data_IF_836629552494
#
_entry.id   IF_836629552494
#
_cell.length_a   1.000
_cell.length_b   1.000
_cell.length_c   1.000
_cell.angle_alpha   90.00
_cell.angle_beta   90.00
_cell.angle_gamma   90.00
#
_symmetry.space_group_name_H-M   'P 1'
#
loop_
_entity.id
_entity.type
_entity.pdbx_description
1 polymer ?
#
# COMPACT_ATOMS: atom_id res chain seq x y z
N UNK A 1 -11.29 -18.68 -5.92
CA UNK A 1 -11.47 -17.01 -4.91
C UNK A 1 -9.86 -17.79 -4.24
N UNK A 2 -9.75 -16.26 -4.09
CA UNK A 2 -8.09 -16.50 -4.01
C UNK A 2 -7.78 -15.65 -2.77
N UNK A 3 -7.15 -15.01 -1.29
CA UNK A 3 -6.50 -14.17 -0.40
C UNK A 3 -6.12 -13.52 -1.18
N UNK A 4 -5.97 -12.01 -1.71
CA UNK A 4 -5.57 -11.25 -1.48
C UNK A 4 -5.26 -10.20 -0.67
N UNK A 5 -3.99 -10.09 -0.22
CA UNK A 5 -3.33 -9.35 1.00
C UNK A 5 -4.26 -8.08 1.54
N UNK A 6 -4.47 -7.05 0.12
CA UNK A 6 -5.36 -5.75 0.49
C UNK A 6 -6.64 -6.07 0.05
N UNK A 7 -7.22 -6.97 -0.89
CA UNK A 7 -8.34 -7.00 -1.33
C UNK A 7 -9.24 -7.99 -0.11
N UNK A 8 -8.54 -8.41 0.39
CA UNK A 8 -9.07 -9.97 1.05
C UNK A 8 -9.64 -10.93 -0.38
N UNK A 9 -10.96 -11.31 0.56
CA UNK A 9 -11.26 -12.81 -0.53
C UNK A 9 -11.69 -11.86 -1.95
N UNK A 10 -10.85 -12.62 -2.73
CA UNK A 10 -11.35 -12.32 -4.28
C UNK A 10 -11.51 -13.43 -5.18
N UNK A 11 -12.66 -13.10 -6.27
CA UNK A 11 -13.12 -13.68 -6.93
C UNK A 11 -12.66 -13.35 -8.39
N UNK A 12 -12.00 -14.30 -9.14
CA UNK A 12 -11.58 -14.21 -10.95
C UNK A 12 -12.18 -15.05 -11.14
N UNK A 13 -13.57 -15.23 -12.50
CA UNK A 13 -14.03 -15.73 -13.39
C UNK A 13 -13.76 -15.77 -14.95
N UNK A 14 -13.57 -16.83 -15.22
CA UNK A 14 -13.22 -16.98 -16.97
C UNK A 14 -14.39 -17.55 -17.38
N UNK A 15 -14.69 -16.63 -18.57
CA UNK A 15 -16.05 -17.15 -19.59
C UNK A 15 -15.61 -17.29 -21.03
N UNK A 16 -15.99 -18.39 -21.86
CA UNK A 16 -15.31 -18.66 -22.73
C UNK A 16 -16.27 -19.12 -23.66
N UNK A 17 -16.32 -17.96 -24.49
CA UNK A 17 -17.53 -17.94 -26.21
C UNK A 17 -17.09 -18.37 -27.31
N UNK A 18 -18.35 -18.14 -28.23
CA UNK A 18 -18.06 -18.16 -29.46
C UNK A 18 -17.00 -19.02 -29.92
N UNK A 19 -16.78 -20.21 -29.94
CA UNK A 19 -16.32 -21.28 -30.14
C UNK A 19 -16.14 -21.57 -31.72
N UNK A 20 -14.84 -21.64 -32.14
CA UNK A 20 -14.35 -22.18 -33.37
C UNK A 20 -13.82 -23.20 -33.45
N UNK A 21 -14.06 -24.49 -34.38
CA UNK A 21 -13.31 -25.93 -34.51
C UNK A 21 -12.13 -25.80 -35.56
N UNK A 22 -11.00 -25.85 -35.30
CA UNK A 22 -9.71 -25.94 -35.90
C UNK A 22 -9.25 -27.29 -35.68
N UNK A 23 -8.86 -28.39 -36.99
CA UNK A 23 -8.97 -29.99 -36.93
C UNK A 23 -9.80 -30.15 -35.55
N UNK A 24 -9.43 -30.93 -34.99
CA UNK A 24 -9.82 -31.51 -33.51
C UNK A 24 -10.28 -30.78 -32.31
N UNK A 25 -9.55 -29.78 -32.14
CA UNK A 25 -9.90 -28.48 -31.03
C UNK A 25 -11.09 -27.66 -31.58
N UNK A 26 -11.32 -26.97 -30.55
CA UNK A 26 -12.78 -26.60 -30.10
C UNK A 26 -11.91 -24.95 -29.40
N UNK A 27 -11.69 -24.05 -30.05
CA UNK A 27 -11.04 -22.85 -29.55
C UNK A 27 -11.92 -21.94 -29.10
N UNK A 28 -11.98 -20.89 -28.21
CA UNK A 28 -12.46 -20.24 -27.91
C UNK A 28 -12.11 -18.45 -28.76
N UNK A 29 -12.92 -18.02 -29.31
CA UNK A 29 -12.82 -16.95 -29.84
C UNK A 29 -13.29 -15.63 -29.19
N UNK A 30 -13.64 -15.36 -27.72
CA UNK A 30 -13.89 -14.73 -26.53
C UNK A 30 -13.52 -15.15 -25.37
N UNK A 31 -13.18 -14.42 -24.48
CA UNK A 31 -12.60 -15.04 -23.02
C UNK A 31 -12.98 -13.87 -22.16
N UNK A 32 -13.76 -13.44 -21.69
CA UNK A 32 -14.11 -12.44 -20.84
C UNK A 32 -13.75 -12.65 -19.30
N UNK A 33 -12.66 -11.69 -18.48
CA UNK A 33 -11.95 -12.17 -17.28
C UNK A 33 -12.90 -11.20 -16.10
N UNK A 34 -13.49 -11.59 -15.36
CA UNK A 34 -14.32 -10.91 -14.37
C UNK A 34 -13.34 -10.79 -13.09
N UNK A 35 -12.42 -9.95 -12.87
CA UNK A 35 -11.18 -10.14 -11.84
C UNK A 35 -11.91 -8.73 -10.55
N UNK A 36 -11.53 -9.35 -8.90
CA UNK A 36 -11.71 -8.44 -8.09
C UNK A 36 -13.39 -8.37 -7.85
N UNK A 37 -13.61 -9.54 -7.58
CA UNK A 37 -15.01 -9.28 -7.20
C UNK A 37 -15.99 -8.97 -8.37
N UNK A 38 -15.69 -8.79 -9.94
CA UNK A 38 -16.54 -8.13 -10.93
C UNK A 38 -15.92 -6.48 -10.53
N UNK A 39 -15.51 -6.28 -10.44
CA UNK A 39 -14.80 -4.90 -10.31
C UNK A 39 -14.21 -4.09 -11.92
N UNK A 40 -13.43 -5.61 -11.81
CA UNK A 40 -12.94 -5.16 -13.39
C UNK A 40 -13.33 -6.28 -14.43
N UNK A 41 -13.59 -6.08 -16.00
CA UNK A 41 -13.85 -6.82 -16.77
C UNK A 41 -12.49 -6.68 -17.77
N UNK A 42 -12.00 -7.67 -17.86
CA UNK A 42 -11.39 -7.30 -19.52
C UNK A 42 -11.94 -8.62 -20.37
N UNK A 43 -11.70 -8.02 -21.73
CA UNK A 43 -12.36 -9.27 -23.20
C UNK A 43 -11.01 -9.28 -23.75
N UNK A 44 -10.66 -10.39 -24.20
CA UNK A 44 -9.29 -11.20 -24.94
C UNK A 44 -10.57 -11.51 -26.19
N UNK A 45 -10.28 -11.05 -27.37
CA UNK A 45 -10.22 -11.57 -28.42
C UNK A 45 -9.64 -12.61 -29.01
N UNK A 46 -9.65 -13.35 -29.83
CA UNK A 46 -8.68 -14.52 -30.54
C UNK A 46 -9.16 -14.00 -31.89
N UNK A 47 -8.37 -13.76 -32.77
CA UNK A 47 -8.95 -12.92 -34.73
C UNK A 47 -8.66 -14.34 -34.96
N UNK A 48 -6.99 -14.81 -34.95
CA UNK A 48 -6.43 -15.55 -35.32
C UNK A 48 -6.04 -16.41 -34.80
N UNK A 49 -6.34 -18.06 -35.12
CA UNK A 49 -5.88 -19.67 -34.73
C UNK A 49 -5.24 -20.45 -35.77
N UNK A 50 -4.05 -20.42 -34.97
CA UNK A 50 -3.05 -21.40 -36.43
C UNK A 50 -2.83 -22.75 -35.71
N UNK A 51 -2.63 -23.87 -36.00
CA UNK A 51 -1.96 -24.88 -35.32
C UNK A 51 -0.39 -24.80 -35.93
N UNK A 52 0.38 -25.39 -35.25
CA UNK A 52 1.90 -25.55 -36.09
C UNK A 52 2.40 -26.50 -34.87
N UNK A 53 3.64 -27.10 -35.82
CA UNK A 53 4.17 -28.16 -34.78
C UNK A 53 5.31 -27.77 -34.49
N UNK A 54 5.58 -26.39 -34.44
CA UNK A 54 6.97 -25.78 -34.26
C UNK A 54 6.52 -24.94 -32.61
N UNK A 55 7.17 -24.45 -31.71
CA UNK A 55 6.49 -23.85 -30.70
C UNK A 55 7.24 -22.37 -30.95
N UNK A 56 6.85 -21.32 -31.07
CA UNK A 56 7.41 -20.19 -31.19
C UNK A 56 8.13 -19.69 -30.22
N UNK A 57 9.64 -19.49 -30.69
CA UNK A 57 10.05 -18.64 -28.98
C UNK A 57 9.64 -17.22 -29.32
N UNK A 58 8.86 -17.03 -28.66
CA UNK A 58 8.13 -15.43 -28.48
C UNK A 58 9.29 -14.79 -27.62
N UNK A 59 10.45 -14.83 -26.82
CA UNK A 59 11.50 -14.16 -26.23
C UNK A 59 12.70 -14.86 -26.12
N UNK A 60 13.78 -14.74 -26.57
CA UNK A 60 14.37 -15.45 -26.00
C UNK A 60 15.66 -14.95 -24.27
N UNK A 61 15.17 -15.77 -23.58
CA UNK A 61 16.09 -15.21 -21.95
C UNK A 61 17.15 -14.52 -22.21
N UNK A 62 17.69 -13.63 -21.83
CA UNK A 62 19.20 -13.21 -21.70
C UNK A 62 20.24 -14.67 -20.80
N UNK A 63 21.70 -14.53 -21.38
CA UNK A 63 22.32 -15.65 -21.39
C UNK A 63 22.62 -16.36 -19.95
N UNK A 64 22.47 -14.75 -19.33
CA UNK A 64 23.30 -14.77 -17.74
C UNK A 64 21.92 -15.03 -16.76
N UNK A 65 20.33 -15.09 -16.88
CA UNK A 65 19.22 -15.33 -16.16
C UNK A 65 19.19 -16.41 -15.60
N UNK A 66 19.38 -16.49 -13.90
CA UNK A 66 19.33 -17.60 -13.41
C UNK A 66 18.08 -16.93 -12.50
N UNK A 67 17.16 -18.03 -12.49
CA UNK A 67 15.56 -18.18 -11.71
C UNK A 67 16.67 -18.67 -10.27
N UNK A 68 16.17 -17.92 -9.32
CA UNK A 68 16.56 -17.96 -7.97
C UNK A 68 15.21 -18.40 -7.22
N UNK A 69 15.49 -19.41 -5.81
CA UNK A 69 14.63 -20.14 -5.14
C UNK A 69 13.84 -18.59 -4.17
N UNK A 70 13.04 -18.37 -4.34
CA UNK A 70 12.21 -16.84 -3.51
C UNK A 70 12.91 -17.63 -2.12
N UNK A 71 13.27 -17.34 -1.38
CA UNK A 71 13.70 -16.82 0.03
C UNK A 71 12.44 -16.44 0.58
N UNK A 72 12.16 -17.33 1.80
CA UNK A 72 10.97 -16.64 2.70
C UNK A 72 11.65 -15.34 3.47
N UNK A 73 11.28 -14.44 3.20
CA UNK A 73 12.15 -13.29 3.73
C UNK A 73 11.40 -12.97 4.94
N UNK A 74 12.01 -12.91 6.38
CA UNK A 74 11.46 -12.82 7.72
C UNK A 74 11.11 -11.67 7.69
N UNK A 75 10.09 -11.23 8.59
CA UNK A 75 9.68 -9.85 8.50
C UNK A 75 10.22 -9.63 10.30
N UNK A 76 11.07 -8.05 9.77
CA UNK A 76 11.75 -7.60 10.51
C UNK A 76 11.75 -6.16 10.67
N UNK A 77 11.73 -5.17 11.45
CA UNK A 77 11.42 -3.95 12.03
C UNK A 77 13.14 -2.86 12.04
N UNK A 78 13.83 -2.48 11.38
CA UNK A 78 14.71 -1.78 12.09
C UNK A 78 14.05 -0.35 13.29
N UNK A 79 14.18 0.35 14.04
CA UNK A 79 13.79 1.24 14.55
C UNK A 79 15.00 2.36 14.42
N UNK A 80 15.18 3.49 14.13
CA UNK A 80 15.93 4.98 13.96
C UNK A 80 15.23 5.84 14.41
N UNK A 81 15.73 6.58 16.00
CA UNK A 81 15.97 7.59 16.45
C UNK A 81 16.24 8.84 15.43
N UNK A 82 15.54 9.43 14.88
CA UNK A 82 15.56 10.79 13.95
C UNK A 82 15.94 12.13 15.20
N UNK A 83 14.90 12.46 16.29
CA UNK A 83 14.67 13.25 16.54
C UNK A 83 14.08 12.84 18.24
N UNK A 84 13.34 13.49 18.82
CA UNK A 84 12.76 13.16 20.02
C UNK A 84 11.22 12.96 19.67
N UNK A 85 10.79 13.59 18.59
CA UNK A 85 9.62 13.19 18.03
C UNK A 85 9.39 12.60 16.90
N UNK A 86 10.70 12.51 16.04
CA UNK A 86 10.35 11.79 14.76
C UNK A 86 11.26 10.33 14.45
N UNK A 87 10.90 9.25 14.63
CA UNK A 87 11.13 8.16 14.53
C UNK A 87 10.45 7.08 13.10
N UNK A 88 11.85 6.43 13.03
CA UNK A 88 11.31 5.86 11.67
C UNK A 88 11.63 4.75 11.94
N UNK A 89 11.04 3.36 11.08
CA UNK A 89 10.24 1.65 11.24
C UNK A 89 10.66 1.47 9.91
N UNK A 90 12.30 0.98 9.67
CA UNK A 90 12.41 0.73 8.27
C UNK A 90 12.02 -1.08 8.62
N UNK A 91 10.87 -1.10 7.83
CA UNK A 91 10.83 -2.65 7.33
C UNK A 91 11.82 -3.35 6.65
N UNK A 92 12.53 -4.22 6.39
CA UNK A 92 13.56 -4.55 5.62
C UNK A 92 13.04 -5.77 4.85
N UNK A 93 11.75 -6.65 4.99
CA UNK A 93 11.55 -7.38 4.35
C UNK A 93 10.70 -7.30 3.03
N UNK A 94 10.37 -5.84 3.20
CA UNK A 94 9.19 -5.03 2.24
C UNK A 94 9.90 -3.79 1.78
N UNK A 95 11.42 -3.33 1.99
CA UNK A 95 11.98 -1.90 2.00
C UNK A 95 11.04 -0.60 2.22
N UNK A 96 10.54 -1.02 2.80
CA UNK A 96 9.66 0.23 3.42
C UNK A 96 10.12 1.23 4.14
N UNK A 97 9.82 2.35 4.65
CA UNK A 97 9.74 3.30 5.68
C UNK A 97 8.80 4.01 6.34
N UNK A 98 8.52 3.50 7.39
CA UNK A 98 7.17 4.41 8.03
C UNK A 98 7.46 5.01 9.31
N UNK A 99 7.19 6.37 9.09
CA UNK A 99 6.91 7.44 9.73
C UNK A 99 6.06 7.27 11.06
N UNK A 100 6.96 7.64 12.50
CA UNK A 100 6.59 7.43 13.60
C UNK A 100 6.34 8.54 14.42
N UNK A 101 5.49 9.74 14.65
CA UNK A 101 5.31 10.66 15.34
C UNK A 101 4.81 10.62 16.53
N UNK A 102 5.65 11.40 17.41
CA UNK A 102 5.71 11.18 19.01
C UNK A 102 4.95 12.67 19.45
N UNK A 103 3.53 12.98 19.77
CA UNK A 103 3.48 14.38 20.59
C UNK A 103 3.46 13.57 22.34
N UNK A 104 2.72 14.47 22.70
CA UNK A 104 3.01 14.75 24.10
C UNK A 104 2.36 13.29 24.42
N UNK A 105 0.63 13.31 23.80
CA UNK A 105 -0.32 12.64 24.62
C UNK A 105 -0.36 11.47 23.46
N UNK A 106 0.09 11.63 22.47
CA UNK A 106 -0.08 10.20 21.21
C UNK A 106 0.83 10.11 20.40
N UNK A 107 0.43 9.49 19.84
CA UNK A 107 1.01 8.69 18.22
C UNK A 107 1.03 9.23 16.76
N UNK A 108 1.11 9.49 16.23
CA UNK A 108 0.47 9.32 14.26
C UNK A 108 1.48 8.76 14.11
N UNK A 109 0.98 7.40 13.08
CA UNK A 109 1.76 6.75 11.86
C UNK A 109 1.30 7.36 10.73
N UNK A 110 2.33 7.29 9.91
CA UNK A 110 2.56 7.57 8.52
C UNK A 110 2.99 6.58 7.95
N UNK A 111 2.26 5.45 6.68
CA UNK A 111 2.50 4.62 6.09
C UNK A 111 2.19 3.66 6.67
N UNK A 112 1.65 2.23 6.40
CA UNK A 112 1.43 0.90 6.53
C UNK A 112 1.76 0.50 5.27
N UNK A 113 2.61 -0.71 5.10
CA UNK A 113 2.69 -0.79 3.69
C UNK A 113 2.25 -2.86 3.60
N UNK A 114 1.47 -2.50 2.58
CA UNK A 114 1.02 -4.34 1.49
C UNK A 114 -0.14 -4.63 2.14
N UNK A 115 -0.07 -4.80 3.31
CA UNK A 115 -0.99 -5.46 4.51
C UNK A 115 -1.18 -5.26 5.70
N UNK A 116 -2.37 -6.57 6.37
CA UNK A 116 -2.66 -5.81 8.10
C UNK A 116 -1.70 -6.47 8.53
N UNK A 117 -0.80 -7.23 8.45
CA UNK A 117 0.18 -7.91 8.88
C UNK A 117 1.36 -7.51 9.19
N UNK A 118 1.84 -6.22 8.04
CA UNK A 118 2.54 -4.97 8.69
C UNK A 118 2.00 -4.06 9.32
N UNK A 119 0.55 -3.78 9.10
CA UNK A 119 0.41 -2.90 10.13
C UNK A 119 -0.23 -3.02 11.63
N UNK A 120 -0.06 -4.99 11.81
CA UNK A 120 -0.16 -5.12 13.33
C UNK A 120 1.55 -4.99 13.39
N UNK A 121 2.56 -5.32 12.92
CA UNK A 121 3.39 -5.62 13.62
C UNK A 121 4.49 -3.94 13.55
N UNK A 122 3.18 -2.77 13.08
CA UNK A 122 4.19 -1.61 13.03
C UNK A 122 2.98 -0.81 13.94
N UNK A 123 1.33 -1.19 14.34
CA UNK A 123 1.29 -0.90 16.02
C UNK A 123 2.10 -1.42 17.21
N UNK A 124 2.51 -2.83 17.29
CA UNK A 124 3.34 -3.16 18.00
C UNK A 124 4.83 -2.67 18.08
N UNK A 125 4.99 -2.47 17.17
CA UNK A 125 6.49 -1.38 17.54
C UNK A 125 6.44 -0.21 18.21
N UNK A 126 5.51 0.22 17.75
CA UNK A 126 5.06 1.74 17.91
C UNK A 126 4.69 1.86 19.79
N UNK A 127 4.04 0.67 20.20
CA UNK A 127 3.68 0.52 21.51
C UNK A 127 4.90 0.07 22.12
N UNK A 128 5.81 -0.22 21.67
CA UNK A 128 7.33 -0.76 22.18
C UNK A 128 7.75 0.41 22.66
N UNK A 129 7.87 1.37 21.78
CA UNK A 129 8.38 3.03 21.48
C UNK A 129 8.19 3.49 22.83
N UNK A 130 6.66 3.41 22.64
CA UNK A 130 5.65 4.53 23.61
C UNK A 130 4.78 3.84 24.44
N UNK A 131 4.68 3.20 25.54
CA UNK A 131 3.49 2.03 25.51
C UNK A 131 2.30 3.02 26.20
N UNK A 132 2.76 4.24 26.54
CA UNK A 132 1.50 4.77 27.35
C UNK A 132 1.16 5.97 26.00
N UNK A 133 1.42 5.88 25.09
CA UNK A 133 0.65 6.91 24.29
C UNK A 133 0.13 6.47 22.94
N UNK A 134 -1.88 6.27 22.82
CA UNK A 134 -2.59 5.82 22.15
C UNK A 134 -1.92 6.40 20.90
N UNK A 135 -2.10 5.60 19.52
CA UNK A 135 -1.91 5.96 18.06
C UNK A 135 -3.10 6.27 18.03
N UNK A 136 -3.23 8.12 17.82
CA UNK A 136 -4.75 8.75 17.67
C UNK A 136 -4.85 8.76 16.18
N UNK A 137 -3.86 8.97 15.02
CA UNK A 137 -3.79 9.21 13.45
C UNK A 137 -3.12 8.17 13.04
N UNK A 138 -3.48 7.68 12.02
CA UNK A 138 -3.14 7.04 10.89
C UNK A 138 -3.35 8.08 10.00
N UNK A 139 -1.86 8.22 8.59
CA UNK A 139 -1.68 9.30 7.61
C UNK A 139 -1.36 7.84 6.91
N UNK A 140 -1.31 8.24 5.22
CA UNK A 140 -0.71 7.65 4.24
C UNK A 140 -0.70 9.15 3.02
N UNK A 141 0.61 8.29 2.63
CA UNK A 141 1.67 9.46 1.08
C UNK A 141 0.13 9.58 0.17
N UNK A 142 -0.30 7.76 -0.49
CA UNK A 142 -1.19 7.84 -1.53
C UNK A 142 -1.87 6.55 -1.70
N UNK A 143 -2.64 6.01 -2.31
CA UNK A 143 -3.08 5.04 -2.63
C UNK A 143 -2.52 3.87 -2.61
N UNK A 144 -1.16 4.04 -3.26
CA UNK A 144 -0.83 2.60 -3.30
C UNK A 144 -0.38 1.72 -2.34
N UNK A 145 -0.45 0.23 -2.25
CA UNK A 145 -0.81 -0.04 -1.07
C UNK A 145 0.88 -0.55 -0.18
N UNK A 146 1.57 0.03 -0.96
CA UNK A 146 3.08 0.62 -0.14
C UNK A 146 2.57 1.21 1.26
N UNK A 147 1.67 2.16 0.92
CA UNK A 147 1.42 3.64 2.00
C UNK A 147 0.13 3.01 2.59
N UNK A 148 -1.25 2.33 2.34
CA UNK A 148 -1.93 2.38 3.30
C UNK A 148 -2.62 0.67 3.26
N UNK A 149 -1.87 -0.41 2.59
CA UNK A 149 -2.61 -1.51 2.70
C UNK A 149 -2.33 -2.20 4.01
N UNK A 150 -1.71 -1.57 5.04
CA UNK A 150 -1.76 -1.96 6.34
C UNK A 150 -2.87 -0.90 7.27
N UNK A 151 -3.74 -0.38 6.83
CA UNK A 151 -4.77 0.43 7.01
C UNK A 151 -5.49 -0.24 8.27
N UNK A 152 -6.32 -1.34 7.89
CA UNK A 152 -6.76 -2.15 8.66
C UNK A 152 -6.87 -2.16 9.95
N UNK A 153 -5.84 -2.60 10.41
CA UNK A 153 -5.35 -2.72 11.74
C UNK A 153 -5.26 -1.53 12.62
N UNK A 154 -4.80 -0.18 11.88
CA UNK A 154 -5.21 1.41 12.66
C UNK A 154 -7.01 1.61 12.77
N UNK A 155 -7.85 1.13 11.80
CA UNK A 155 -9.15 0.63 11.89
C UNK A 155 -9.29 0.30 13.13
N UNK A 156 -8.73 -0.63 13.58
CA UNK A 156 -9.13 -2.07 14.64
C UNK A 156 -8.28 -1.08 15.38
N UNK A 157 -7.39 -0.90 15.98
CA UNK A 157 -6.45 0.29 17.11
C UNK A 157 -7.70 1.55 17.17
N UNK A 158 -8.16 1.68 16.46
CA UNK A 158 -9.37 2.89 16.60
C UNK A 158 -8.94 4.11 16.39
N UNK A 159 -7.64 4.01 15.65
CA UNK A 159 -6.98 5.49 14.66
C UNK A 159 -7.88 6.64 14.07
N UNK A 160 -7.83 7.60 14.01
CA UNK A 160 -8.37 8.50 12.84
C UNK A 160 -7.50 8.51 11.66
N UNK A 161 -8.30 8.18 10.86
CA UNK A 161 -7.77 7.84 9.43
C UNK A 161 -7.62 9.26 9.18
N UNK A 162 -6.14 10.07 8.55
CA UNK A 162 -6.09 11.21 7.66
C UNK A 162 -6.38 11.01 6.57
N UNK A 163 -7.07 11.29 5.33
CA UNK A 163 -6.93 11.12 4.02
C UNK A 163 -7.50 12.87 3.67
N UNK A 164 -7.31 12.51 2.23
CA UNK A 164 -8.36 13.63 0.64
C UNK A 164 -9.46 12.88 0.61
N UNK A 165 -10.50 13.84 -0.18
CA UNK A 165 -11.78 13.84 -0.02
C UNK A 165 -11.35 12.37 -1.25
N UNK A 166 -10.86 12.11 -1.99
CA UNK A 166 -10.80 10.96 -3.18
C UNK A 166 -10.15 9.66 -2.27
N UNK A 167 -9.95 9.68 -1.22
CA UNK A 167 -9.81 8.36 -0.53
C UNK A 167 -11.23 7.67 -0.12
N UNK A 168 -12.37 8.56 0.23
CA UNK A 168 -12.96 7.95 0.85
C UNK A 168 -13.68 6.70 0.42
N UNK A 169 -14.18 6.20 -0.70
CA UNK A 169 -14.63 5.34 -1.09
C UNK A 169 -13.75 4.04 -1.21
N UNK A 170 -12.46 4.26 -1.46
CA UNK A 170 -11.80 3.53 -1.64
C UNK A 170 -11.09 3.05 0.00
N UNK A 171 -10.33 3.88 0.88
CA UNK A 171 -10.96 3.59 2.70
C UNK A 171 -12.05 2.30 3.00
N UNK A 172 -13.36 2.85 2.07
CA UNK A 172 -14.29 1.95 2.64
C UNK A 172 -14.55 0.86 2.32
N UNK A 173 -14.31 0.67 0.89
CA UNK A 173 -14.01 -0.72 0.27
C UNK A 173 -12.74 -1.36 0.83
N UNK A 174 -11.75 -0.84 1.30
CA UNK A 174 -10.60 -1.87 2.29
C UNK A 174 -11.16 -2.36 3.51
N UNK A 175 -11.48 -0.86 4.26
CA UNK A 175 -12.17 -1.59 6.07
C UNK A 175 -13.77 -2.84 5.57
N UNK A 176 -14.18 -1.96 4.48
CA UNK A 176 -15.71 -3.42 3.70
C UNK A 176 -15.15 -4.64 3.59
N UNK A 177 -13.73 -5.05 2.93
CA UNK A 177 -13.11 -5.87 2.26
C UNK A 177 -13.29 -7.17 3.08
N UNK A 178 -14.04 -8.31 2.97
CA UNK A 178 -14.23 -9.47 3.89
C UNK A 178 -12.72 -10.30 3.40
N UNK A 179 -12.39 -11.00 4.97
CA UNK A 179 -11.09 -11.51 4.66
C UNK A 179 -11.12 -12.58 5.12
N UNK A 180 -12.13 -13.67 4.86
CA UNK A 180 -12.44 -15.10 5.74
C UNK A 180 -11.63 -16.39 5.21
N UNK A 181 -10.98 -15.98 4.57
CA UNK A 181 -9.45 -17.05 4.03
C UNK A 181 -8.88 -17.02 5.03
N UNK A 182 -8.31 -15.37 5.40
CA UNK A 182 -7.14 -15.54 6.37
C UNK A 182 -7.69 -14.16 7.15
N UNK A 183 -8.34 -14.52 8.60
CA UNK A 183 -8.77 -13.16 8.70
C UNK A 183 -8.04 -12.54 9.84
N UNK A 184 -8.43 -11.21 9.39
CA UNK A 184 -7.33 -10.46 10.16
C UNK A 184 -8.34 -9.74 11.72
N UNK A 185 -7.62 -9.07 12.44
CA UNK A 185 -8.65 -8.47 13.46
C UNK A 185 -9.62 -7.52 13.26
N UNK A 186 -9.48 -6.94 12.43
CA UNK A 186 -10.89 -6.02 11.42
C UNK A 186 -11.73 -7.07 11.52
N UNK A 187 -11.67 -7.97 10.45
CA UNK A 187 -13.02 -9.55 10.16
C UNK A 187 -13.29 -9.92 11.60
N UNK A 188 -12.66 -10.45 12.38
CA UNK A 188 -12.93 -10.96 13.76
C UNK A 188 -13.63 -9.68 14.46
N UNK A 189 -13.55 -8.48 15.00
CA UNK A 189 -13.66 -8.18 15.39
C UNK A 189 -14.62 -6.34 14.38
N UNK A 190 -15.06 -6.11 13.87
CA UNK A 190 -15.49 -5.12 13.13
C UNK A 190 -15.57 -4.12 13.84
N UNK A 191 -14.74 -2.92 13.38
CA UNK A 191 -14.50 -1.52 14.01
C UNK A 191 -15.14 -0.80 12.96
N UNK A 192 -15.87 0.77 13.12
CA UNK A 192 -16.15 1.71 12.18
C UNK A 192 -15.10 2.46 12.11
N UNK A 193 -14.69 2.83 10.67
CA UNK A 193 -14.00 3.62 9.93
C UNK A 193 -14.12 4.76 10.32
N UNK A 194 -13.20 5.81 10.98
CA UNK A 194 -13.02 7.15 11.27
C UNK A 194 -12.61 8.35 10.54
N UNK A 195 -12.70 9.12 9.85
CA UNK A 195 -11.59 9.94 8.79
C UNK A 195 -11.63 11.24 9.37
N UNK A 196 -10.81 11.93 9.44
CA UNK A 196 -10.40 13.36 9.34
C UNK A 196 -9.92 13.92 7.81
N UNK A 197 -10.66 14.62 7.13
CA UNK A 197 -10.15 15.00 5.39
C UNK A 197 -9.40 16.58 6.17
N UNK A 198 -8.34 16.16 4.99
CA UNK A 198 -7.75 17.44 4.18
C UNK A 198 -7.85 17.41 3.36
N UNK A 199 -8.18 19.08 2.44
CA UNK A 199 -8.54 19.49 1.73
C UNK A 199 -6.64 20.56 0.99
N UNK A 200 -6.48 21.28 1.89
CA UNK A 200 -5.37 21.97 1.43
C UNK A 200 -4.15 21.67 2.24
N UNK A 201 -4.49 21.49 3.92
CA UNK A 201 -3.01 21.37 4.30
C UNK A 201 -3.62 20.96 5.71
N UNK A 202 -2.80 20.35 6.59
CA UNK A 202 -3.52 19.77 8.31
C UNK A 202 -1.96 20.51 9.02
N UNK A 203 -2.59 21.02 10.02
CA UNK A 203 -1.28 20.86 11.26
C UNK A 203 -1.90 19.88 12.21
N UNK A 204 -0.78 18.58 12.63
CA UNK A 204 -0.81 18.28 14.10
C UNK A 204 -0.20 19.17 15.07
N UNK A 205 -0.05 19.31 15.82
CA UNK A 205 0.80 19.98 17.49
C UNK A 205 0.02 19.66 18.96
N UNK A 206 1.16 19.84 19.55
CA UNK A 206 1.08 20.21 20.68
C UNK A 206 1.88 21.52 21.17
N UNK A 207 2.06 21.44 22.64
CA UNK A 207 2.57 22.83 22.83
C UNK A 207 4.00 23.04 22.66
N UNK A 208 4.61 22.05 22.78
CA UNK A 208 6.27 22.03 21.59
C UNK A 208 6.14 21.54 20.75
N UNK A 209 5.98 20.98 19.82
CA UNK A 209 6.32 19.97 18.65
C UNK A 209 4.79 20.51 17.14
N UNK A 210 5.43 20.68 16.23
CA UNK A 210 4.15 21.06 14.82
C UNK A 210 4.61 19.69 13.40
N UNK A 211 3.82 19.15 13.26
CA UNK A 211 3.57 18.78 11.89
C UNK A 211 2.69 19.27 11.01
N UNK A 212 3.44 19.32 9.68
CA UNK A 212 2.20 19.82 8.87
C UNK A 212 2.19 18.96 7.91
N UNK A 213 1.18 18.40 7.01
CA UNK A 213 0.59 17.39 6.25
C UNK A 213 0.02 18.48 4.86
N UNK A 214 0.86 18.32 3.62
CA UNK A 214 0.10 19.18 2.55
C UNK A 214 -0.41 18.25 1.18
N UNK A 215 -1.49 18.21 0.93
CA UNK A 215 -2.13 18.04 -0.10
C UNK A 215 -2.03 18.63 -1.33
N UNK A 216 -0.68 17.62 -2.37
CA UNK A 216 -0.14 18.40 -3.16
C UNK A 216 -0.99 17.56 -4.14
N UNK A 217 -1.50 16.79 -4.58
CA UNK A 217 -2.14 15.85 -5.33
C UNK A 217 -1.52 15.62 -6.70
N UNK A 218 -2.67 15.71 -7.90
CA UNK A 218 -1.74 16.00 -9.15
C UNK A 218 -0.62 16.92 -9.11
N UNK A 219 0.09 17.80 -8.47
CA UNK A 219 0.97 18.24 -8.62
C UNK A 219 2.22 17.54 -8.41
N UNK A 220 1.94 16.21 -7.77
CA UNK A 220 3.19 15.26 -7.89
C UNK A 220 3.62 14.66 -8.91
N UNK A 221 2.66 14.43 -10.32
CA UNK A 221 2.43 13.86 -11.26
C UNK A 221 2.90 12.14 -10.94
N UNK A 222 2.71 11.99 -9.64
CA UNK A 222 2.51 10.52 -9.27
C UNK A 222 1.02 9.83 -9.11
N UNK A 223 -0.10 10.62 -8.32
CA UNK A 223 -1.30 10.31 -7.35
C UNK A 223 -2.26 11.50 -7.89
N UNK A 224 -3.42 11.21 -7.76
CA UNK A 224 -4.29 12.30 -7.89
C UNK A 224 -4.53 13.04 -6.03
N UNK A 225 -4.11 12.15 -5.19
CA UNK A 225 -4.53 12.34 -3.92
C UNK A 225 -3.44 12.28 -2.68
N UNK A 226 -2.30 12.41 -3.73
CA UNK A 226 -1.06 12.35 -2.98
C UNK A 226 -0.58 13.69 -1.90
N UNK A 227 -0.27 13.04 -0.50
CA UNK A 227 0.43 14.16 0.83
C UNK A 227 1.62 14.13 0.92
N UNK A 228 2.36 15.31 1.61
CA UNK A 228 3.50 14.71 2.28
C UNK A 228 3.61 15.80 3.44
N UNK A 229 4.80 15.26 4.23
CA UNK A 229 4.93 15.78 5.40
C UNK A 229 5.86 16.56 5.63
N UNK A 230 5.58 17.81 6.25
CA UNK A 230 6.57 18.82 6.67
C UNK A 230 6.49 19.34 8.19
N UNK A 231 7.91 19.11 8.85
CA UNK A 231 8.51 19.37 10.08
C UNK A 231 8.94 20.45 10.14
N UNK A 232 8.55 21.53 10.20
CA UNK A 232 8.74 23.39 10.81
C UNK A 232 10.16 22.91 11.35
N UNK A 233 10.17 22.74 12.39
CA UNK A 233 11.67 23.08 13.43
C UNK A 233 12.65 22.38 13.04
N UNK A 234 12.51 20.90 12.60
CA UNK A 234 13.60 20.31 11.93
C UNK A 234 13.83 20.61 10.59
N UNK A 235 13.22 21.35 9.92
CA UNK A 235 12.97 21.72 8.21
C UNK A 235 13.33 20.02 7.70
N UNK A 236 12.57 19.22 8.11
CA UNK A 236 12.42 17.74 7.12
C UNK A 236 11.14 18.08 6.43
N UNK A 237 11.36 17.19 5.05
CA UNK A 237 9.86 17.03 4.70
C UNK A 237 9.96 15.00 4.57
N UNK A 238 9.06 14.41 4.78
CA UNK A 238 8.97 13.19 4.09
C UNK A 238 7.68 13.23 3.04
N UNK A 239 8.57 12.38 1.65
CA UNK A 239 7.91 12.82 0.85
C UNK A 239 7.80 11.76 -0.14
N UNK A 240 7.33 10.44 0.70
CA UNK A 240 7.41 9.09 0.14
C UNK A 240 8.24 8.88 -1.27
N UNK A 241 7.70 8.32 -1.96
CA UNK A 241 8.50 8.17 -3.33
C UNK A 241 8.62 9.26 -4.70
N UNK A 242 8.22 10.40 -3.92
CA UNK A 242 8.04 11.20 -4.89
C UNK A 242 8.94 11.65 -5.37
N UNK A 243 10.42 11.60 -5.14
CA UNK A 243 11.47 11.97 -5.33
C UNK A 243 12.65 10.52 -5.53
N UNK A 244 13.18 10.34 -6.32
CA UNK A 244 14.69 9.61 -6.62
C UNK A 244 15.54 9.75 -6.43
N UNK A 245 16.43 9.73 -5.29
CA UNK A 245 17.97 10.06 -4.87
C UNK A 245 18.93 8.85 -5.22
N UNK A 246 19.73 9.14 -6.51
CA UNK A 246 21.02 8.00 -6.72
C UNK A 246 21.71 7.83 -5.85
N UNK A 247 21.98 6.44 -5.43
CA UNK A 247 22.86 6.09 -4.33
C UNK A 247 24.21 6.41 -4.06
N UNK A 248 24.54 6.47 -5.13
CA UNK A 248 25.96 7.35 -5.68
C UNK A 248 26.39 8.80 -5.39
N UNK A 249 25.43 9.94 -5.01
CA UNK A 249 25.07 11.12 -5.07
C UNK A 249 24.71 11.47 -3.56
N UNK A 250 25.80 11.21 -3.00
CA UNK A 250 25.39 12.42 -1.37
C UNK A 250 25.50 14.06 -2.33
N UNK A 251 24.49 14.49 -2.13
CA UNK A 251 23.94 15.69 -2.53
C UNK A 251 24.87 16.66 -1.64
N UNK A 252 25.61 16.96 -2.13
CA UNK A 252 26.64 18.23 -1.29
C UNK A 252 25.87 19.36 -1.27
N UNK A 253 25.55 19.75 -0.02
CA UNK A 253 24.60 20.95 0.39
C UNK A 253 25.74 22.17 -0.22
N UNK A 254 25.15 22.91 -1.18
CA UNK A 254 25.38 24.34 -1.79
C UNK A 254 25.15 24.97 -0.23
N UNK A 255 26.36 25.47 0.35
CA UNK A 255 26.55 26.48 1.20
C UNK A 255 26.37 28.19 0.96
#
# INVERSE_FOLDING_TARGET
MNDDALFGDVLTTFKYSNYVKIDQLNIPKNISIEKYNCKIIDEVEILISLITNENPIILEHPKDYKMTDNESIKSSIEHIKYSDHIQLLELKHTDDRVLLVEFADFLLIAEAPLNSQNGDLIISEAKKIAPNKPIKYFVFGHFHEHYLGGVRPFVHDGATIICSSYNKDYLQYLVDSKHSLNPDKLEMEPKPLVTKLINDSLSIKDDNFEMKIYFIGKQSDHTIDYLIYYFPNEKVVFQDDLAWIAKEVRLKSKK
#
